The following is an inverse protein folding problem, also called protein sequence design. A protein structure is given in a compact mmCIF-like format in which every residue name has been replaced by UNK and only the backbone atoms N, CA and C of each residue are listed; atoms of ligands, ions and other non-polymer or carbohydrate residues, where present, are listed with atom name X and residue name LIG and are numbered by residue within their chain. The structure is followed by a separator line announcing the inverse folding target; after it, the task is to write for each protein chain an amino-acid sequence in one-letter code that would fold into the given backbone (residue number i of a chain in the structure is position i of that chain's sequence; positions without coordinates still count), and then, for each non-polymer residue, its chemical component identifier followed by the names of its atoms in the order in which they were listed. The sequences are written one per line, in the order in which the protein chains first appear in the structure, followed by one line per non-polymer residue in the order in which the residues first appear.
data_IF_688706065847
#
_entry.id   IF_688706065847
#
_cell.length_a   1.000
_cell.length_b   1.000
_cell.length_c   1.000
_cell.angle_alpha   90.00
_cell.angle_beta   90.00
_cell.angle_gamma   90.00
#
_symmetry.space_group_name_H-M   'P 1'
#
loop_
_entity.id
_entity.type
_entity.pdbx_description
1 polymer ?
#
# COMPACT_ATOMS: atom_id res chain seq x y z
N UNK A 1 36.45 -3.77 18.96
CA UNK A 1 35.00 -3.18 18.31
C UNK A 1 35.03 -2.69 16.71
N UNK A 2 34.94 -3.50 15.86
CA UNK A 2 34.48 -3.07 14.57
C UNK A 2 33.20 -2.69 14.31
N UNK A 3 33.84 -1.05 14.51
CA UNK A 3 32.22 0.06 14.03
C UNK A 3 31.74 -0.56 12.58
N UNK A 4 30.66 -1.27 12.55
CA UNK A 4 29.97 -1.64 11.24
C UNK A 4 29.80 -0.27 11.10
N UNK A 5 30.90 0.56 9.67
CA UNK A 5 30.30 1.89 9.24
C UNK A 5 28.91 1.08 8.53
N UNK A 6 27.76 2.00 8.87
CA UNK A 6 26.18 1.94 7.87
C UNK A 6 26.52 1.74 6.62
N UNK A 7 26.19 1.00 6.15
CA UNK A 7 25.74 1.07 4.63
C UNK A 7 25.57 2.16 3.82
N UNK A 8 26.42 2.75 2.73
CA UNK A 8 26.30 4.12 2.28
C UNK A 8 24.93 4.04 2.13
N UNK A 9 23.91 3.07 1.15
CA UNK A 9 22.21 3.36 1.47
C UNK A 9 21.58 3.44 2.69
N UNK A 10 21.73 2.88 3.96
CA UNK A 10 21.33 2.88 4.90
C UNK A 10 21.51 4.53 5.23
N UNK A 11 22.37 5.40 5.38
CA UNK A 11 22.31 6.37 5.67
C UNK A 11 21.48 7.11 4.78
N UNK A 12 21.40 7.30 3.55
CA UNK A 12 20.93 7.77 2.65
C UNK A 12 19.47 7.75 2.33
N UNK A 13 18.64 6.26 3.10
CA UNK A 13 17.62 6.11 3.58
C UNK A 13 17.05 6.51 4.68
N UNK A 14 18.28 7.13 6.25
CA UNK A 14 17.57 7.37 6.91
C UNK A 14 17.62 9.47 6.43
N UNK A 15 18.28 9.47 5.99
CA UNK A 15 18.39 10.94 5.44
C UNK A 15 16.73 11.39 4.45
N UNK A 16 16.57 10.54 3.59
CA UNK A 16 15.55 10.50 2.76
C UNK A 16 14.09 10.22 4.49
N UNK A 17 13.92 9.33 4.59
CA UNK A 17 13.06 9.28 6.08
C UNK A 17 12.99 10.52 6.90
N UNK A 18 13.92 11.25 7.06
CA UNK A 18 13.94 12.40 8.07
C UNK A 18 13.95 13.80 7.46
N UNK A 19 14.35 13.99 5.63
CA UNK A 19 14.10 14.97 5.12
C UNK A 19 13.00 14.98 3.83
N UNK A 20 13.51 13.93 3.23
CA UNK A 20 12.44 13.54 1.79
C UNK A 20 11.07 13.38 2.41
N UNK A 21 10.22 12.93 1.02
CA UNK A 21 9.00 13.10 0.90
C UNK A 21 9.05 11.51 1.09
N UNK A 22 7.72 10.52 1.27
CA UNK A 22 7.09 9.28 1.66
C UNK A 22 7.94 8.91 0.09
N UNK A 23 7.30 9.64 -0.63
CA UNK A 23 7.21 9.16 -2.40
C UNK A 23 9.17 8.98 -2.74
N UNK A 24 9.40 9.88 -2.58
CA UNK A 24 11.23 9.84 -2.54
C UNK A 24 11.67 9.17 -2.34
N UNK A 25 11.76 8.35 -1.13
CA UNK A 25 11.97 7.42 0.03
C UNK A 25 11.44 6.08 -0.06
N UNK A 26 10.09 5.66 -0.92
CA UNK A 26 9.65 4.84 -1.61
C UNK A 26 10.56 4.36 -2.97
N UNK A 27 10.41 5.10 -3.81
CA UNK A 27 11.27 5.19 -4.89
C UNK A 27 13.08 4.68 -4.70
N UNK A 28 13.57 5.53 -3.64
CA UNK A 28 14.72 5.42 -3.50
C UNK A 28 15.24 3.87 -3.13
N UNK A 29 14.02 2.87 -2.22
CA UNK A 29 14.50 2.00 -1.23
C UNK A 29 14.24 0.86 -2.72
N UNK A 30 13.38 1.01 -3.34
CA UNK A 30 13.05 -0.03 -4.60
C UNK A 30 14.04 -0.14 -5.54
N UNK A 31 14.45 1.21 -5.93
CA UNK A 31 15.89 1.30 -6.72
C UNK A 31 17.10 0.57 -6.18
N UNK A 32 17.22 0.34 -4.80
CA UNK A 32 18.49 0.47 -4.04
C UNK A 32 17.78 -1.55 -3.91
N UNK A 33 16.61 -1.95 -3.67
CA UNK A 33 15.91 -3.37 -3.81
C UNK A 33 16.48 -3.66 -4.95
N UNK A 34 16.10 -3.32 -6.10
CA UNK A 34 16.32 -3.39 -7.43
C UNK A 34 17.97 -3.75 -8.37
N UNK A 35 18.64 -2.96 -7.81
CA UNK A 35 20.05 -2.76 -7.88
C UNK A 35 20.77 -4.52 -6.90
N UNK A 36 20.05 -4.84 -5.72
CA UNK A 36 20.69 -5.34 -4.92
C UNK A 36 19.95 -7.24 -5.74
N UNK A 37 18.73 -7.17 -5.88
CA UNK A 37 18.21 -8.22 -6.61
C UNK A 37 19.27 -8.74 -8.02
N UNK A 38 19.74 -7.60 -8.78
CA UNK A 38 20.15 -7.60 -10.02
C UNK A 38 21.74 -8.16 -9.48
N UNK A 39 22.54 -7.31 -8.72
CA UNK A 39 24.05 -7.85 -8.32
C UNK A 39 24.40 -8.79 -7.90
N UNK A 40 23.74 -9.04 -6.49
CA UNK A 40 24.44 -10.19 -5.77
C UNK A 40 23.74 -11.50 -5.22
N UNK A 41 23.13 -11.80 -6.96
CA UNK A 41 23.00 -13.44 -7.12
C UNK A 41 22.41 -14.17 -5.73
N UNK A 42 22.02 -13.66 -4.71
CA UNK A 42 21.80 -14.38 -4.00
C UNK A 42 20.71 -14.76 -3.40
N UNK A 43 20.67 -16.18 -3.20
CA UNK A 43 18.91 -16.68 -3.36
C UNK A 43 17.99 -15.99 -2.75
N UNK A 44 18.33 -15.62 -1.71
CA UNK A 44 17.04 -15.09 -0.93
C UNK A 44 16.61 -13.88 -1.56
N UNK A 45 17.33 -13.21 -2.65
CA UNK A 45 16.51 -12.20 -3.32
C UNK A 45 15.82 -13.07 -5.15
N UNK A 46 15.62 -14.30 -4.83
CA UNK A 46 15.04 -14.69 -6.37
C UNK A 46 13.38 -14.75 -5.55
N UNK A 47 13.25 -13.34 -5.55
CA UNK A 47 12.18 -13.19 -5.79
C UNK A 47 10.95 -13.13 -7.12
N UNK A 48 10.82 -13.83 -8.00
CA UNK A 48 9.74 -14.40 -8.94
C UNK A 48 8.76 -12.73 -8.81
N UNK A 49 8.35 -11.94 -10.04
CA UNK A 49 7.20 -11.45 -10.15
C UNK A 49 6.11 -11.57 -9.56
N UNK A 50 5.64 -12.75 -9.19
CA UNK A 50 5.10 -13.83 -8.95
C UNK A 50 4.72 -13.28 -7.32
N UNK A 51 5.47 -13.34 -6.71
CA UNK A 51 5.53 -13.42 -5.08
C UNK A 51 4.89 -11.93 -4.11
N UNK A 52 5.42 -10.54 -4.80
CA UNK A 52 4.32 -9.47 -4.87
C UNK A 52 3.31 -9.23 -5.15
N UNK A 53 3.29 -10.10 -6.23
CA UNK A 53 1.38 -9.91 -6.91
C UNK A 53 0.51 -11.40 -6.02
N UNK A 54 1.39 -11.91 -5.12
CA UNK A 54 0.82 -13.38 -4.18
C UNK A 54 0.24 -12.26 -2.87
N UNK A 55 1.32 -11.59 -2.79
CA UNK A 55 1.34 -10.67 -1.31
C UNK A 55 -0.04 -9.78 -1.46
N UNK A 56 -0.15 -8.82 -2.78
CA UNK A 56 -1.10 -8.25 -3.40
C UNK A 56 -2.54 -9.22 -2.99
N UNK A 57 -2.55 -10.16 -4.05
CA UNK A 57 -3.63 -11.01 -3.77
C UNK A 57 -4.01 -11.32 -2.66
N UNK A 58 -3.52 -12.05 -2.21
CA UNK A 58 -4.06 -12.27 -0.17
C UNK A 58 -4.43 -11.13 0.42
N UNK A 59 -3.70 -9.99 0.46
CA UNK A 59 -4.65 -9.00 0.79
C UNK A 59 -5.63 -8.39 0.32
N UNK A 60 -6.27 -8.87 -1.03
CA UNK A 60 -7.43 -8.70 -1.77
C UNK A 60 -8.15 -9.09 -1.54
N UNK A 61 -8.27 -10.54 -1.18
CA UNK A 61 -8.76 -11.65 -0.61
C UNK A 61 -9.12 -11.40 0.84
N UNK A 62 -8.09 -11.09 1.59
CA UNK A 62 -8.64 -10.63 2.79
C UNK A 62 -10.02 -9.71 2.95
N UNK A 63 -9.74 -9.00 2.04
CA UNK A 63 -10.30 -7.70 2.02
C UNK A 63 -12.24 -8.20 1.46
N UNK A 64 -11.74 -8.63 1.01
CA UNK A 64 -13.05 -9.13 0.15
C UNK A 64 -14.05 -10.03 0.97
N UNK A 65 -13.12 -10.99 1.88
CA UNK A 65 -13.67 -11.94 3.32
C UNK A 65 -14.80 -11.08 4.15
N UNK A 66 -13.67 -9.64 4.35
CA UNK A 66 -14.36 -8.65 5.28
C UNK A 66 -15.39 -8.42 4.94
N UNK A 67 -15.59 -7.62 3.85
CA UNK A 67 -16.47 -6.91 3.21
C UNK A 67 -17.82 -7.29 2.94
N UNK A 68 -17.53 -9.02 2.89
CA UNK A 68 -18.77 -9.99 2.53
C UNK A 68 -19.55 -10.23 3.94
N UNK A 69 -18.04 -10.26 5.10
CA UNK A 69 -18.73 -10.61 6.01
C UNK A 69 -19.85 -9.70 6.61
N UNK A 70 -19.17 -8.57 6.80
CA UNK A 70 -20.06 -7.23 6.99
C UNK A 70 -21.19 -7.44 6.60
N UNK A 71 -21.36 -7.24 4.89
CA UNK A 71 -22.83 -7.19 4.54
C UNK A 71 -23.58 -8.15 5.00
N UNK A 72 -23.36 -9.73 4.79
CA UNK A 72 -23.81 -10.90 5.34
C UNK A 72 -24.21 -10.44 7.17
N UNK A 73 -23.33 -10.19 7.96
CA UNK A 73 -23.58 -9.73 9.48
C UNK A 73 -25.04 -8.47 9.55
N UNK A 74 -25.08 -7.50 8.74
CA UNK A 74 -25.56 -6.36 8.29
C UNK A 74 -27.08 -7.11 7.74
N UNK A 75 -27.22 -7.86 7.39
CA UNK A 75 -28.55 -8.36 6.24
C UNK A 75 -28.72 -9.56 7.77
N UNK A 76 -28.23 -9.91 8.15
CA UNK A 76 -28.36 -11.02 9.42
C UNK A 76 -29.05 -10.39 10.23
N UNK A 77 -28.48 -9.32 10.94
CA UNK A 77 -29.04 -8.33 12.18
C UNK A 77 -30.56 -7.71 11.36
N UNK A 78 -30.60 -7.74 10.51
CA UNK A 78 -31.81 -6.69 10.03
C UNK A 78 -33.00 -8.35 10.01
N UNK A 79 -32.67 -9.73 9.38
CA UNK A 79 -33.54 -10.13 9.14
C UNK A 79 -33.81 -11.30 10.63
N UNK A 80 -33.28 -10.82 11.70
CA UNK A 80 -33.42 -11.44 12.79
C UNK A 80 -33.96 -10.79 13.70
N UNK A 81 -34.60 -9.37 13.44
CA UNK A 81 -35.62 -8.87 13.96
C UNK A 81 -36.64 -8.88 13.26
N UNK A 82 -36.99 -9.51 12.29
CA UNK A 82 -38.52 -9.56 11.59
C UNK A 82 -38.74 -11.21 11.52
N UNK A 83 -38.56 -11.93 12.34
CA UNK A 83 -38.06 -13.38 12.58
C UNK A 83 -39.38 -13.64 12.42
N UNK A 84 -40.33 -14.17 12.19
CA UNK A 84 -41.46 -14.87 12.46
C UNK A 84 -41.73 -16.36 11.26
N UNK A 85 -40.92 -16.28 10.11
CA UNK A 85 -41.36 -17.20 8.83
C UNK A 85 -40.30 -18.38 9.22
N UNK A 86 -40.76 -19.53 8.51
CA UNK A 86 -40.00 -20.90 8.32
C UNK A 86 -38.47 -20.60 7.51
N UNK A 87 -38.91 -19.42 6.08
CA UNK A 87 -38.32 -19.18 5.10
C UNK A 87 -36.84 -18.28 6.23
N UNK A 88 -37.05 -17.62 6.32
CA UNK A 88 -36.31 -16.61 7.51
C UNK A 88 -35.52 -17.42 8.50
N UNK A 89 -35.85 -18.38 9.11
CA UNK A 89 -35.22 -19.48 9.96
C UNK A 89 -34.32 -19.93 9.02
N UNK A 90 -34.17 -20.92 7.89
CA UNK A 90 -33.77 -21.52 7.08
C UNK A 90 -33.00 -20.46 6.46
N UNK A 91 -32.98 -19.36 5.93
CA UNK A 91 -31.71 -18.10 5.33
C UNK A 91 -30.75 -17.45 6.54
N UNK A 92 -30.81 -17.53 7.61
CA UNK A 92 -30.36 -17.77 8.65
C UNK A 92 -29.49 -18.13 8.84
N UNK A 93 -29.93 -19.97 9.29
CA UNK A 93 -28.89 -20.61 9.12
C UNK A 93 -28.18 -20.87 7.87
N UNK A 94 -28.21 -20.55 6.65
CA UNK A 94 -27.54 -20.29 5.75
C UNK A 94 -26.55 -19.63 5.73
N UNK A 95 -26.47 -18.15 6.19
CA UNK A 95 -26.35 -17.06 6.44
C UNK A 95 -24.78 -17.70 7.47
N UNK A 96 -25.11 -17.60 8.82
CA UNK A 96 -24.84 -18.83 9.76
C UNK A 96 -23.43 -19.76 9.44
N UNK A 97 -23.74 -20.16 8.46
CA UNK A 97 -22.79 -21.52 7.86
C UNK A 97 -21.69 -20.59 7.02
N UNK A 98 -22.28 -19.82 5.72
CA UNK A 98 -21.39 -18.92 5.55
C UNK A 98 -20.59 -18.22 6.30
N UNK A 99 -20.79 -17.29 6.94
CA UNK A 99 -20.37 -17.06 8.14
C UNK A 99 -19.06 -17.52 9.08
N UNK A 100 -19.13 -18.73 8.64
CA UNK A 100 -18.38 -19.91 9.61
C UNK A 100 -17.23 -19.91 8.41
N UNK A 101 -17.82 -20.13 6.84
CA UNK A 101 -17.22 -20.27 5.99
C UNK A 101 -16.05 -19.23 6.02
N UNK A 102 -16.23 -18.09 5.79
CA UNK A 102 -15.55 -16.97 5.86
C UNK A 102 -14.82 -17.02 6.41
N UNK A 103 -15.07 -17.29 7.59
CA UNK A 103 -13.96 -17.25 8.84
C UNK A 103 -13.01 -18.24 8.84
N UNK A 104 -13.90 -19.27 8.19
CA UNK A 104 -12.01 -20.31 7.35
C UNK A 104 -11.27 -19.79 6.46
N UNK A 105 -11.96 -19.19 5.52
CA UNK A 105 -11.17 -18.68 4.63
C UNK A 105 -10.20 -17.41 4.91
N UNK A 106 -10.61 -16.85 5.79
CA UNK A 106 -9.85 -15.71 6.56
C UNK A 106 -8.66 -16.01 7.03
N UNK A 107 -8.83 -16.97 7.58
CA UNK A 107 -7.58 -17.89 8.74
C UNK A 107 -6.82 -18.32 7.35
N UNK A 108 -7.60 -18.96 6.82
CA UNK A 108 -6.18 -19.48 5.54
C UNK A 108 -5.72 -18.51 4.90
N UNK A 109 -6.29 -17.42 4.30
CA UNK A 109 -5.51 -15.72 3.77
C UNK A 109 -4.91 -15.05 4.52
N UNK A 110 -4.84 -15.55 6.29
CA UNK A 110 -4.10 -14.84 6.69
C UNK A 110 -2.31 -15.49 6.88
N UNK A 111 -3.25 -16.65 7.40
CA UNK A 111 -1.61 -17.81 6.98
C UNK A 111 -0.77 -17.51 6.45
N UNK A 112 -1.55 -17.85 4.87
CA UNK A 112 -0.34 -17.14 3.55
C UNK A 112 0.40 -15.97 3.38
N UNK A 113 -0.70 -14.89 4.14
CA UNK A 113 -0.31 -13.72 3.61
C UNK A 113 1.28 -14.08 5.04
N UNK A 114 0.98 -14.53 5.91
CA UNK A 114 1.98 -14.51 7.14
C UNK A 114 3.37 -14.96 6.65
N UNK A 115 2.87 -16.24 6.16
CA UNK A 115 4.16 -17.25 5.18
C UNK A 115 5.02 -16.53 4.19
N UNK A 116 4.21 -15.82 3.49
CA UNK A 116 4.96 -14.69 2.27
C UNK A 116 5.40 -13.15 3.03
N UNK A 117 4.91 -13.00 4.11
CA UNK A 117 5.55 -11.94 4.99
C UNK A 117 6.84 -12.55 5.66
N UNK A 118 7.11 -13.52 6.17
CA UNK A 118 8.13 -14.13 7.08
C UNK A 118 9.42 -14.50 5.87
N UNK A 119 8.67 -14.65 4.74
CA UNK A 119 10.11 -14.99 3.73
C UNK A 119 10.60 -13.63 2.91
N UNK A 120 9.96 -12.56 3.51
CA UNK A 120 10.15 -11.81 3.25
C UNK A 120 11.59 -10.91 3.91
N UNK A 121 12.73 -10.69 2.49
CA UNK A 121 14.24 -10.75 2.87
C UNK A 121 14.24 -9.23 3.54
N UNK A 122 15.29 -9.16 4.77
CA UNK A 122 15.57 -8.49 5.34
C UNK A 122 16.70 -7.53 4.17
N UNK A 123 16.20 -5.80 4.29
CA UNK A 123 16.59 -5.32 3.73
C UNK A 123 15.86 -3.84 3.08
N UNK A 124 16.25 -3.32 2.21
CA UNK A 124 15.43 -1.87 1.50
C UNK A 124 14.00 -2.08 0.92
N UNK A 125 13.51 -3.16 0.36
CA UNK A 125 12.39 -4.32 -0.32
C UNK A 125 11.59 -4.23 1.07
N UNK A 126 12.41 -4.88 2.51
CA UNK A 126 11.36 -5.05 3.48
C UNK A 126 11.52 -3.93 4.02
N UNK A 127 11.63 -2.98 4.31
CA UNK A 127 11.49 -1.11 4.92
C UNK A 127 10.42 -0.95 3.83
N UNK A 128 10.24 -0.81 2.67
CA UNK A 128 9.68 -0.39 1.98
C UNK A 128 7.99 -0.60 1.89
N UNK A 129 8.28 -1.91 1.64
CA UNK A 129 6.69 -3.04 2.31
C UNK A 129 6.25 -2.58 3.81
N UNK A 130 7.34 -2.57 4.59
CA UNK A 130 6.76 -2.04 5.84
C UNK A 130 6.26 -0.69 6.22
N UNK A 131 7.03 -0.03 5.54
CA UNK A 131 6.86 1.36 5.51
C UNK A 131 4.92 1.85 4.51
N UNK A 132 5.25 1.25 3.40
CA UNK A 132 3.75 1.14 2.97
C UNK A 132 2.46 0.85 4.21
N UNK A 133 2.74 -0.53 4.80
CA UNK A 133 1.89 -0.94 6.00
C UNK A 133 1.82 -0.32 6.95
N UNK A 134 2.27 0.50 7.34
CA UNK A 134 2.70 1.43 8.71
C UNK A 134 1.93 3.05 8.35
N UNK A 135 1.66 3.34 6.90
CA UNK A 135 0.65 4.25 6.29
C UNK A 135 -0.75 3.87 6.34
N UNK A 136 -1.23 4.59 7.03
CA UNK A 136 -2.92 4.01 7.11
C UNK A 136 -3.84 4.26 5.69
N UNK A 137 -3.46 4.75 4.75
CA UNK A 137 -3.85 4.93 3.40
C UNK A 137 -2.98 3.69 2.38
N UNK A 138 -2.47 3.02 2.57
CA UNK A 138 -1.67 2.33 1.83
C UNK A 138 -2.58 1.88 0.65
N UNK A 139 -3.89 1.53 1.78
CA UNK A 139 -5.06 0.59 0.71
C UNK A 139 -5.54 1.73 -0.12
N UNK A 140 -5.51 2.83 -0.32
CA UNK A 140 -5.89 3.61 -1.28
C UNK A 140 -4.96 4.39 -2.01
N UNK A 141 -3.51 3.34 -2.38
CA UNK A 141 -3.01 3.35 -3.91
C UNK A 141 -3.56 3.83 -4.66
N UNK A 142 -2.73 4.61 -5.76
CA UNK A 142 -3.95 4.69 -6.91
C UNK A 142 -3.52 3.73 -7.98
N UNK A 143 -3.15 2.69 -7.75
CA UNK A 143 -3.06 0.93 -8.31
C UNK A 143 -4.31 0.23 -7.97
N UNK A 144 -4.25 0.23 -6.49
CA UNK A 144 -5.03 -0.50 -6.14
C UNK A 144 -6.78 -0.14 -5.63
N UNK A 145 -6.59 1.11 -6.03
CA UNK A 145 -7.88 1.73 -6.29
C UNK A 145 -8.39 1.41 -7.96
N UNK A 146 -7.27 1.97 -8.95
CA UNK A 146 -7.61 1.82 -9.89
C UNK A 146 -7.94 -0.03 -10.54
N UNK A 147 -7.46 -0.62 -9.69
CA UNK A 147 -8.08 -2.55 -9.55
C UNK A 147 -9.48 -3.04 -8.91
N UNK A 148 -9.66 -1.71 -8.23
CA UNK A 148 -10.72 -1.85 -7.73
C UNK A 148 -11.74 -1.21 -8.39
N UNK A 149 -11.80 -0.08 -8.72
CA UNK A 149 -12.34 0.49 -9.81
C UNK A 149 -12.48 -0.17 -11.19
N UNK A 150 -11.72 -0.53 -11.95
CA UNK A 150 -11.15 -1.81 -13.08
C UNK A 150 -12.54 -2.87 -12.84
N UNK A 151 -12.29 -3.65 -11.60
CA UNK A 151 -13.34 -4.39 -11.31
C UNK A 151 -14.81 -4.06 -11.05
N UNK A 152 -15.24 -4.02 -11.76
CA UNK A 152 -16.77 -2.99 -11.56
C UNK A 152 -18.23 -3.67 -10.81
N UNK A 153 -17.88 -3.94 -9.58
CA UNK A 153 -18.88 -4.14 -8.70
C UNK A 153 -19.32 -3.10 -7.93
N UNK A 154 -20.30 -2.80 -7.90
CA UNK A 154 -20.95 -1.61 -7.01
C UNK A 154 -21.09 -1.61 -5.64
N UNK A 155 -19.98 -0.53 -4.84
CA UNK A 155 -20.92 0.16 -4.13
C UNK A 155 -20.73 1.68 -3.46
N UNK A 156 -21.75 1.54 -3.97
CA UNK A 156 -22.68 3.85 -4.03
C UNK A 156 -21.44 4.94 -3.21
N UNK A 157 -20.56 5.23 -4.34
CA UNK A 157 -19.76 6.98 -3.17
C UNK A 157 -18.97 7.21 -4.11
N UNK A 158 -19.68 7.93 -5.46
CA UNK A 158 -18.97 8.94 -6.29
C UNK A 158 -17.71 9.03 -6.60
N UNK A 159 -17.73 8.64 -8.04
CA UNK A 159 -16.20 9.08 -8.87
C UNK A 159 -16.37 10.71 -8.60
N UNK A 160 -17.01 11.37 -8.39
CA UNK A 160 -17.11 12.92 -8.26
C UNK A 160 -16.70 13.29 -6.47
N UNK A 161 -16.57 12.58 -5.95
CA UNK A 161 -15.90 12.21 -4.26
C UNK A 161 -14.46 11.93 -4.75
N UNK A 162 -13.68 11.42 -5.51
CA UNK A 162 -12.68 11.07 -5.67
C UNK A 162 -11.87 11.98 -6.71
N UNK A 163 -12.24 12.35 -7.72
CA UNK A 163 -12.04 13.53 -8.70
C UNK A 163 -12.11 14.95 -7.91
N UNK A 164 -13.07 15.07 -6.92
CA UNK A 164 -12.44 16.41 -5.86
C UNK A 164 -11.61 16.22 -5.17
N UNK A 165 -11.07 15.27 -4.21
CA UNK A 165 -10.18 15.21 -3.43
C UNK A 165 -8.83 15.00 -4.16
N UNK A 166 -8.62 14.92 -5.38
CA UNK A 166 -8.03 14.72 -6.24
C UNK A 166 -7.39 16.40 -6.70
N UNK A 167 -8.11 17.26 -6.61
CA UNK A 167 -8.20 18.61 -7.07
C UNK A 167 -7.88 19.59 -5.53
N UNK A 168 -7.66 18.48 -4.74
CA UNK A 168 -7.54 19.19 -3.16
C UNK A 168 -5.68 19.43 -3.21
N UNK A 169 -5.63 18.25 -3.92
CA UNK A 169 -4.56 17.43 -3.63
C UNK A 169 -2.91 18.78 -4.22
N UNK A 170 -3.67 19.21 -5.53
CA UNK A 170 -3.00 20.50 -6.31
C UNK A 170 -3.53 21.04 -6.31
N UNK A 171 -4.02 22.27 -5.20
CA UNK A 171 -4.26 23.64 -4.78
C UNK A 171 -3.31 23.88 -3.79
N UNK A 172 -2.48 22.37 -2.89
CA UNK A 172 -1.93 23.11 -1.59
C UNK A 172 0.05 23.00 -2.30
N UNK A 173 0.38 22.74 -3.44
CA UNK A 173 1.31 22.88 -3.95
C UNK A 173 1.76 24.37 -4.45
N UNK A 174 2.20 24.75 -3.29
CA UNK A 174 2.69 26.40 -3.47
C UNK A 174 3.86 25.88 -4.40
N UNK A 175 3.78 27.84 -5.00
CA UNK A 175 4.63 28.15 -6.09
C UNK A 175 6.14 27.49 -5.85
N UNK A 176 6.53 26.46 -6.86
CA UNK A 176 7.90 26.08 -6.61
C UNK A 176 8.85 27.30 -6.98
N UNK A 177 9.61 27.86 -6.33
CA UNK A 177 10.59 29.00 -6.01
C UNK A 177 11.54 28.59 -7.04
N UNK A 178 12.26 28.45 -8.24
CA UNK A 178 13.55 28.14 -8.67
C UNK A 178 14.40 29.29 -8.36
N UNK A 179 15.20 29.49 -7.58
CA UNK A 179 16.68 30.44 -7.64
C UNK A 179 16.87 30.81 -8.83
N UNK A 180 16.36 32.23 -9.16
CA UNK A 180 17.49 32.18 -10.98
C UNK A 180 18.82 32.17 -10.46
N UNK A 181 19.43 31.82 -11.98
CA UNK A 181 20.73 32.10 -12.00
C UNK A 181 21.73 33.27 -11.48
N UNK A 182 22.38 33.40 -11.02
CA UNK A 182 23.28 35.06 -11.09
C UNK A 182 24.19 34.84 -11.69
N UNK A 183 23.68 35.19 -13.11
CA UNK A 183 24.89 35.92 -13.95
C UNK A 183 25.09 37.19 -13.35
N UNK A 184 26.85 37.39 -13.99
CA UNK A 184 27.49 38.55 -14.64
C UNK A 184 29.12 39.17 -13.33
N UNK A 185 30.12 38.86 -13.77
CA UNK A 185 30.64 40.09 -13.80
C UNK A 185 30.66 41.32 -13.91
N UNK A 186 30.91 42.16 -13.01
CA UNK A 186 31.31 43.27 -13.87
C UNK A 186 32.39 43.80 -14.37
N UNK A 187 32.79 44.54 -15.22
CA UNK A 187 34.10 45.03 -15.83
C UNK A 187 34.24 45.90 -15.29
N UNK A 188 35.64 46.41 -15.21
CA UNK A 188 36.39 47.42 -14.37
C UNK A 188 36.58 48.70 -15.90
N UNK A 189 35.94 49.64 -15.54
CA UNK A 189 35.89 51.37 -15.88
C UNK A 189 37.34 51.76 -15.27
N UNK A 190 38.14 51.94 -17.15
CA UNK A 190 39.73 53.03 -16.53
C UNK A 190 39.74 53.98 -16.03
N UNK A 191 40.42 54.93 -15.04
CA UNK A 191 40.61 55.90 -15.41
C UNK A 191 41.53 55.93 -13.99
N UNK A 192 43.06 56.17 -14.74
CA UNK A 192 43.93 57.28 -15.19
C UNK A 192 44.78 57.19 -15.98
#
# INVERSE_FOLDING_TARGET
MVGSLIPLYERIDAILVRYGSFNSTQKFRLLVGDYYLKCDGHPNYLFPNGYINEIIRQNIMLRQITQEEENISERYGALKLETTTEENKKQLSEWLQRLEDLSREYWFHERDLYQLESRFPVGPLRRAYDSWRSNSKWYLHPDLVNECAGRGDAAAGSVDAVRSAMKLQEEDAGPVIVPQSVDAVPKPAGSS
#
